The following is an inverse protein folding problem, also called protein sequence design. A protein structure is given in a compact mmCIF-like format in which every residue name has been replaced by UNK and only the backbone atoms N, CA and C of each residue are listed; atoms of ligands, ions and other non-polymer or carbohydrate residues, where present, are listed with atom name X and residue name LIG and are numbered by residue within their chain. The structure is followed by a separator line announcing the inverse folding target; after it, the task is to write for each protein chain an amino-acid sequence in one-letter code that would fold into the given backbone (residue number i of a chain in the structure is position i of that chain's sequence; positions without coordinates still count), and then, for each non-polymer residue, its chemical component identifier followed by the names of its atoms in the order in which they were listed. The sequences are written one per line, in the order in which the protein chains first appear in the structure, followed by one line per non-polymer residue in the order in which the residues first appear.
data_IF_393884154524
#
_entry.id   IF_393884154524
#
_cell.length_a   1.000
_cell.length_b   1.000
_cell.length_c   1.000
_cell.angle_alpha   90.00
_cell.angle_beta   90.00
_cell.angle_gamma   90.00
#
_symmetry.space_group_name_H-M   'P 1'
#
loop_
_entity.id
_entity.type
_entity.pdbx_description
1 polymer ?
#
# COMPACT_ATOMS: atom_id res chain seq x y z
N UNK A 1 -52.61 0.32 14.29
CA UNK A 1 -51.90 -0.01 15.42
C UNK A 1 -50.61 -1.14 14.76
N UNK A 2 -50.30 -0.98 13.47
CA UNK A 2 -49.56 -1.04 12.51
C UNK A 2 -48.06 -0.84 12.66
N UNK A 3 -48.26 0.71 12.94
CA UNK A 3 -47.23 1.43 13.18
C UNK A 3 -46.10 1.31 13.94
N UNK A 4 -46.23 0.74 14.99
CA UNK A 4 -45.16 0.21 15.68
C UNK A 4 -44.09 -0.75 15.19
N UNK A 5 -44.31 -1.70 14.25
CA UNK A 5 -44.23 -3.22 13.82
C UNK A 5 -43.18 -2.20 12.31
N UNK A 6 -43.31 -1.44 12.15
CA UNK A 6 -42.74 -0.75 10.71
C UNK A 6 -41.91 -0.03 11.54
N UNK A 7 -42.00 0.88 12.54
CA UNK A 7 -41.06 1.34 13.10
C UNK A 7 -40.14 0.46 14.01
N UNK A 8 -40.09 -0.46 14.41
CA UNK A 8 -39.14 -1.59 14.50
C UNK A 8 -38.41 -1.83 14.13
N UNK A 9 -39.72 -2.41 12.98
CA UNK A 9 -38.68 -3.14 11.70
C UNK A 9 -37.65 -1.99 10.93
N UNK A 10 -37.94 -0.73 10.50
CA UNK A 10 -36.96 0.32 10.30
C UNK A 10 -35.56 0.71 11.57
N UNK A 11 -35.77 0.66 12.39
CA UNK A 11 -34.94 0.30 13.74
C UNK A 11 -33.66 -0.31 13.42
N UNK A 12 -34.81 -1.61 13.56
CA UNK A 12 -33.72 -3.04 13.17
C UNK A 12 -32.99 -2.73 12.27
N UNK A 13 -33.25 -2.65 11.04
CA UNK A 13 -32.52 -2.39 9.44
C UNK A 13 -31.50 -1.48 10.11
N UNK A 14 -31.60 -0.36 10.62
CA UNK A 14 -30.75 0.50 10.51
C UNK A 14 -29.88 0.53 11.72
N UNK A 15 -30.19 -0.55 13.03
CA UNK A 15 -28.74 -1.00 13.57
C UNK A 15 -27.94 -1.96 12.97
N UNK A 16 -28.47 -2.06 12.05
CA UNK A 16 -27.85 -3.76 11.78
C UNK A 16 -27.21 -3.04 10.78
N UNK A 17 -27.24 -2.28 9.86
CA UNK A 17 -26.76 -1.23 8.72
C UNK A 17 -25.21 -1.23 9.36
N UNK A 18 -25.64 -0.04 10.76
CA UNK A 18 -24.95 0.58 11.15
C UNK A 18 -23.78 -0.45 11.63
N UNK A 19 -23.97 -1.61 12.19
CA UNK A 19 -23.29 -2.58 12.53
C UNK A 19 -22.10 -3.19 11.51
N UNK A 20 -22.95 -3.22 10.52
CA UNK A 20 -22.12 -3.85 9.26
C UNK A 20 -21.52 -2.94 8.47
N UNK A 21 -21.13 -1.10 8.85
CA UNK A 21 -20.58 -0.47 8.50
C UNK A 21 -19.37 -0.68 9.42
N UNK A 22 -19.97 -0.52 10.74
CA UNK A 22 -18.40 -0.60 11.61
C UNK A 22 -17.54 -1.75 11.66
N UNK A 23 -18.13 -2.83 11.43
CA UNK A 23 -17.68 -4.14 10.96
C UNK A 23 -16.96 -4.13 9.60
N UNK A 24 -17.17 -3.14 8.62
CA UNK A 24 -16.78 -3.15 7.46
C UNK A 24 -15.19 -3.06 7.43
N UNK A 25 -14.04 -4.01 6.84
CA UNK A 25 -12.70 -3.79 6.72
C UNK A 25 -12.57 -2.33 6.03
N UNK A 26 -12.00 -1.60 6.63
CA UNK A 26 -11.32 -0.13 5.55
C UNK A 26 -12.07 0.76 5.92
N UNK A 27 -13.04 0.47 6.74
CA UNK A 27 -13.81 1.84 7.28
C UNK A 27 -13.44 3.16 7.89
N UNK A 28 -11.28 2.92 8.70
CA UNK A 28 -10.72 3.73 9.03
C UNK A 28 -9.57 3.91 8.12
N UNK A 29 -9.35 3.36 6.93
CA UNK A 29 -8.03 3.10 6.26
C UNK A 29 -8.62 4.70 5.67
N UNK A 30 -7.58 5.86 5.80
CA UNK A 30 -7.64 7.04 4.80
C UNK A 30 -6.37 7.04 3.86
N UNK A 31 -7.31 6.80 2.20
CA UNK A 31 -5.93 6.97 1.81
C UNK A 31 -4.95 7.93 1.59
N UNK A 32 -4.86 9.10 2.01
CA UNK A 32 -4.00 10.03 1.91
C UNK A 32 -2.73 9.28 2.75
N UNK A 33 -3.56 8.99 3.98
CA UNK A 33 -2.45 8.03 5.04
C UNK A 33 -1.63 6.95 4.50
N UNK A 34 -2.06 6.29 3.69
CA UNK A 34 -1.55 5.45 3.09
C UNK A 34 -0.27 5.69 1.90
N UNK A 35 -0.85 7.19 1.61
CA UNK A 35 0.24 7.26 0.17
C UNK A 35 1.41 8.51 1.11
N UNK A 36 0.97 8.79 2.30
CA UNK A 36 2.04 9.40 3.08
C UNK A 36 3.21 8.49 3.64
N UNK A 37 2.42 7.39 4.14
CA UNK A 37 3.07 6.34 4.66
C UNK A 37 4.00 5.78 3.59
N UNK A 38 3.33 5.36 2.68
CA UNK A 38 4.19 4.72 1.32
C UNK A 38 5.55 5.56 1.17
N UNK A 39 5.39 7.15 0.89
CA UNK A 39 6.08 8.01 0.50
C UNK A 39 7.28 8.18 1.93
N UNK A 40 6.71 8.10 3.04
CA UNK A 40 8.00 8.12 4.14
C UNK A 40 9.06 7.14 3.98
N UNK A 41 8.44 5.60 4.04
CA UNK A 41 9.47 4.44 4.09
C UNK A 41 10.12 4.28 2.33
N UNK A 42 10.02 5.02 1.28
CA UNK A 42 10.58 5.25 0.47
C UNK A 42 11.24 5.91 0.51
N UNK A 43 11.54 7.11 0.90
CA UNK A 43 12.29 8.29 1.17
C UNK A 43 13.10 7.87 1.97
N UNK A 44 13.03 6.56 3.38
CA UNK A 44 13.47 6.30 4.75
C UNK A 44 14.82 5.48 3.93
N UNK A 45 14.22 4.47 2.47
CA UNK A 45 14.92 3.74 2.19
C UNK A 45 15.81 4.24 1.23
N UNK A 46 15.94 5.46 0.56
CA UNK A 46 16.74 5.76 0.03
C UNK A 46 17.47 6.86 0.46
N UNK A 47 17.06 7.17 1.87
CA UNK A 47 17.91 7.99 2.91
C UNK A 47 19.33 6.84 3.86
N UNK A 48 18.82 5.56 3.97
CA UNK A 48 19.17 5.02 4.53
C UNK A 48 20.70 4.32 4.01
N UNK A 49 21.46 4.24 4.25
CA UNK A 49 23.19 3.88 3.94
C UNK A 49 22.71 2.12 3.51
N UNK A 50 21.98 1.73 4.00
CA UNK A 50 21.72 0.37 3.59
C UNK A 50 20.91 -0.17 2.12
N UNK A 51 19.58 1.05 2.30
CA UNK A 51 19.47 1.07 1.29
C UNK A 51 19.65 1.59 -0.15
N UNK A 52 20.57 2.62 0.33
CA UNK A 52 21.54 3.04 -1.09
C UNK A 52 22.07 2.05 -1.22
N UNK A 53 22.77 1.09 -0.63
CA UNK A 53 23.80 -0.41 -0.75
C UNK A 53 22.80 -1.23 -1.55
N UNK A 54 21.46 -1.14 -0.98
CA UNK A 54 20.77 -2.81 -2.12
C UNK A 54 20.17 -1.72 -3.64
N UNK A 55 20.07 -0.75 -3.45
CA UNK A 55 19.96 -0.18 -4.37
C UNK A 55 20.81 -0.06 -6.05
N UNK A 56 22.48 0.12 -5.10
CA UNK A 56 23.45 -0.33 -6.28
C UNK A 56 23.52 -1.84 -6.33
N UNK A 57 23.48 -2.71 -5.65
CA UNK A 57 23.32 -4.35 -5.63
C UNK A 57 22.70 -4.76 -6.48
N UNK A 58 20.86 -4.15 -7.06
CA UNK A 58 20.22 -4.29 -7.85
C UNK A 58 20.44 -3.81 -9.66
N UNK A 59 21.20 -2.57 -9.00
CA UNK A 59 21.83 -2.19 -10.77
C UNK A 59 22.98 -2.98 -11.17
N UNK A 60 23.73 -3.45 -10.25
CA UNK A 60 24.50 -4.20 -10.58
C UNK A 60 24.74 -5.47 -11.35
N UNK A 61 23.21 -6.29 -10.69
CA UNK A 61 22.94 -7.72 -10.95
C UNK A 61 21.83 -7.43 -12.05
N UNK A 62 21.41 -6.20 -12.68
CA UNK A 62 20.81 -5.81 -14.03
C UNK A 62 21.71 -5.50 -15.16
N UNK A 63 22.61 -5.42 -14.99
CA UNK A 63 24.26 -5.42 -15.87
C UNK A 63 24.45 -7.04 -16.35
N UNK A 64 24.09 -7.88 -17.54
CA UNK A 64 24.44 -8.90 -17.77
C UNK A 64 25.53 -8.45 -18.89
N UNK A 65 26.92 -8.78 -18.21
CA UNK A 65 27.94 -8.73 -18.91
C UNK A 65 28.00 -8.75 -20.36
N UNK A 66 28.50 -7.56 -20.80
CA UNK A 66 28.79 -7.02 -21.58
C UNK A 66 29.91 -7.89 -21.79
N UNK A 67 30.26 -8.71 -22.26
CA UNK A 67 31.95 -9.17 -23.02
C UNK A 67 32.01 -8.91 -23.54
N UNK A 68 33.72 -8.92 -23.35
CA UNK A 68 34.74 -7.66 -24.24
C UNK A 68 34.78 -8.57 -25.55
N UNK A 69 35.04 -7.56 -26.54
CA UNK A 69 36.25 -7.89 -27.83
C UNK A 69 37.29 -7.24 -27.50
N UNK A 70 38.67 -7.55 -27.64
CA UNK A 70 39.89 -7.34 -27.44
C UNK A 70 39.75 -6.41 -28.59
N UNK A 71 40.22 -5.07 -28.63
CA UNK A 71 41.62 -4.70 -30.12
C UNK A 71 42.79 -3.94 -29.44
N UNK A 72 43.73 -4.63 -29.20
CA UNK A 72 45.38 -4.18 -29.12
C UNK A 72 45.82 -4.63 -30.40
N UNK A 73 46.83 -3.54 -30.84
CA UNK A 73 47.09 -4.00 -32.07
C UNK A 73 46.84 -4.18 -33.40
N UNK A 74 47.11 -2.73 -34.41
CA UNK A 74 47.49 -3.11 -35.57
C UNK A 74 47.78 -1.45 -35.99
#
# INVERSE_FOLDING_TARGET
MIDYFALALGHGLLAIALLRLMLREGLDVDPLIGEIKAETDANRKATSVAGRNAARRTKTVEQPQADGTSSADA
#
